data_IF_729682762827
#
_entry.id   IF_729682762827
#
_cell.length_a   1.000
_cell.length_b   1.000
_cell.length_c   1.000
_cell.angle_alpha   90.00
_cell.angle_beta   90.00
_cell.angle_gamma   90.00
#
_symmetry.space_group_name_H-M   'P 1'
#
loop_
_entity.id
_entity.type
_entity.pdbx_description
1 polymer ?
#
# COMPACT_ATOMS: atom_id res chain seq x y z
N UNK A 1 -2.86 13.86 -29.92
CA UNK A 1 -4.22 14.35 -29.66
C UNK A 1 -4.35 14.04 -27.69
N UNK A 2 -4.82 15.08 -27.61
CA UNK A 2 -4.68 15.05 -25.85
C UNK A 2 -5.87 14.15 -25.47
N UNK A 3 -5.63 13.40 -24.45
CA UNK A 3 -6.51 12.36 -23.92
C UNK A 3 -7.58 13.45 -23.12
N UNK A 4 -8.78 13.16 -23.42
CA UNK A 4 -10.33 13.96 -22.63
C UNK A 4 -9.81 13.97 -21.37
N UNK A 5 -9.88 14.87 -20.77
CA UNK A 5 -10.52 14.63 -19.02
C UNK A 5 -12.08 14.08 -18.49
N UNK A 6 -11.81 12.73 -18.63
CA UNK A 6 -12.94 12.53 -18.15
C UNK A 6 -13.49 12.41 -16.62
N UNK A 7 -12.74 13.12 -15.71
CA UNK A 7 -13.33 14.02 -14.32
C UNK A 7 -14.35 15.42 -15.20
N UNK A 8 -13.60 16.18 -15.90
CA UNK A 8 -14.25 17.21 -16.24
C UNK A 8 -15.39 16.81 -17.23
N UNK A 9 -15.57 15.85 -18.21
CA UNK A 9 -16.83 15.35 -19.08
C UNK A 9 -17.60 14.08 -18.19
N UNK A 10 -17.58 14.18 -16.64
CA UNK A 10 -18.51 13.49 -15.50
C UNK A 10 -18.81 14.80 -14.36
N UNK A 11 -18.12 16.00 -14.84
CA UNK A 11 -18.41 16.80 -14.09
C UNK A 11 -18.02 16.59 -12.34
N UNK A 12 -16.98 15.89 -12.28
CA UNK A 12 -16.47 15.51 -10.76
C UNK A 12 -14.96 15.89 -10.50
N UNK A 13 -14.64 15.74 -9.20
CA UNK A 13 -13.45 16.03 -8.88
C UNK A 13 -12.87 15.00 -9.09
N UNK A 14 -11.36 14.88 -9.42
CA UNK A 14 -10.34 13.82 -9.08
C UNK A 14 -10.49 13.00 -7.75
N UNK A 15 -10.94 13.19 -7.57
CA UNK A 15 -11.06 12.36 -6.18
C UNK A 15 -12.50 11.47 -5.52
N UNK A 16 -13.33 12.43 -6.53
CA UNK A 16 -14.39 11.54 -6.87
C UNK A 16 -14.61 9.86 -6.07
N UNK A 17 -15.58 9.82 -4.83
CA UNK A 17 -15.93 8.14 -4.78
C UNK A 17 -16.08 7.59 -5.88
N UNK A 18 -16.36 6.11 -5.69
CA UNK A 18 -16.90 5.34 -7.00
C UNK A 18 -18.62 5.82 -7.08
N UNK A 19 -19.35 5.81 -5.38
CA UNK A 19 -21.07 6.54 -5.17
C UNK A 19 -20.70 7.37 -6.27
N UNK A 20 -19.71 8.55 -6.33
CA UNK A 20 -20.60 9.67 -6.45
C UNK A 20 -19.94 10.10 -8.35
N UNK A 21 -19.41 8.97 -8.65
CA UNK A 21 -18.81 8.55 -10.08
C UNK A 21 -20.23 8.37 -10.86
N UNK A 22 -20.44 6.80 -9.80
CA UNK A 22 -21.77 6.76 -10.24
C UNK A 22 -23.31 7.35 -10.32
N UNK A 23 -23.12 8.47 -9.48
CA UNK A 23 -24.16 9.24 -9.24
C UNK A 23 -24.29 10.55 -10.79
N UNK A 24 -23.08 10.71 -10.52
CA UNK A 24 -22.67 11.72 -11.85
C UNK A 24 -23.25 11.12 -13.09
N UNK A 25 -22.98 10.04 -13.24
CA UNK A 25 -22.91 9.04 -15.00
C UNK A 25 -24.79 9.75 -14.92
N UNK A 26 -25.33 8.70 -14.13
CA UNK A 26 -27.07 8.84 -14.09
C UNK A 26 -27.55 10.45 -14.04
N UNK A 27 -26.83 11.40 -13.82
CA UNK A 27 -27.50 12.55 -13.69
C UNK A 27 -27.12 13.19 -14.92
N UNK A 28 -26.46 12.76 -15.51
CA UNK A 28 -25.60 13.27 -17.23
C UNK A 28 -26.32 12.79 -17.99
N UNK A 29 -26.29 11.07 -18.10
CA UNK A 29 -26.57 10.20 -18.83
C UNK A 29 -28.35 10.48 -19.49
N UNK A 30 -29.42 11.05 -17.67
CA UNK A 30 -30.38 11.82 -18.28
C UNK A 30 -30.85 12.49 -18.54
N UNK A 31 -30.16 13.83 -18.40
CA UNK A 31 -29.97 15.09 -18.96
C UNK A 31 -29.58 15.08 -20.76
N UNK A 32 -28.74 13.89 -21.09
CA UNK A 32 -28.03 14.14 -22.51
C UNK A 32 -28.68 12.75 -23.23
N UNK A 33 -29.87 11.96 -22.48
CA UNK A 33 -30.57 11.03 -23.34
C UNK A 33 -31.19 11.36 -25.00
N UNK A 34 -30.78 10.86 -25.51
CA UNK A 34 -31.20 11.15 -27.34
C UNK A 34 -32.91 11.53 -27.07
N UNK A 35 -33.77 10.88 -26.88
CA UNK A 35 -34.81 10.87 -26.55
C UNK A 35 -35.76 11.85 -25.90
N UNK A 36 -34.94 12.73 -24.79
CA UNK A 36 -35.12 14.06 -24.10
C UNK A 36 -34.58 15.26 -24.99
N UNK A 37 -34.02 14.89 -26.10
CA UNK A 37 -33.36 16.25 -26.64
C UNK A 37 -33.43 15.90 -28.09
N UNK A 38 -34.60 15.96 -28.62
CA UNK A 38 -34.83 15.54 -30.38
C UNK A 38 -34.66 16.30 -31.22
N UNK A 39 -34.41 17.97 -30.76
CA UNK A 39 -33.77 19.18 -31.52
C UNK A 39 -32.54 19.21 -31.55
N UNK A 40 -31.89 18.56 -30.85
CA UNK A 40 -30.26 18.26 -30.39
C UNK A 40 -29.53 16.95 -30.44
N UNK A 41 -30.52 15.88 -31.28
CA UNK A 41 -29.88 14.45 -31.13
C UNK A 41 -28.75 14.03 -31.36
N UNK A 42 -28.15 14.81 -32.80
CA UNK A 42 -26.72 14.79 -32.71
C UNK A 42 -25.93 14.88 -31.39
N UNK A 43 -26.11 16.26 -30.89
CA UNK A 43 -25.15 16.83 -30.23
C UNK A 43 -25.10 16.00 -28.89
N UNK A 44 -26.50 15.30 -28.25
CA UNK A 44 -27.07 14.73 -27.36
C UNK A 44 -26.41 13.21 -27.48
N UNK A 45 -26.28 12.52 -28.40
CA UNK A 45 -25.80 10.95 -29.09
C UNK A 45 -24.31 11.26 -28.74
N UNK A 46 -23.45 12.18 -29.28
CA UNK A 46 -22.33 12.97 -28.91
C UNK A 46 -21.64 12.48 -27.27
N UNK A 47 -22.52 13.50 -26.73
CA UNK A 47 -22.66 13.80 -25.27
C UNK A 47 -22.60 12.68 -24.28
N UNK A 48 -23.72 11.93 -24.70
CA UNK A 48 -24.11 10.78 -24.58
C UNK A 48 -22.93 9.71 -24.72
N UNK A 49 -22.16 9.33 -25.62
CA UNK A 49 -21.00 8.50 -25.73
C UNK A 49 -19.90 8.83 -25.17
N UNK A 50 -19.71 10.24 -25.11
CA UNK A 50 -18.41 10.88 -24.13
C UNK A 50 -18.68 10.69 -22.57
N UNK A 51 -19.86 10.73 -22.18
CA UNK A 51 -20.04 10.81 -21.07
C UNK A 51 -19.92 8.87 -20.68
N UNK A 52 -20.63 8.19 -21.48
CA UNK A 52 -20.51 6.66 -21.17
C UNK A 52 -19.05 6.29 -21.09
N UNK A 53 -18.51 6.62 -21.80
CA UNK A 53 -16.95 6.23 -22.04
C UNK A 53 -16.03 6.98 -20.73
N UNK A 54 -16.67 8.02 -20.27
CA UNK A 54 -15.62 8.36 -19.05
C UNK A 54 -15.69 7.50 -18.23
N UNK A 55 -17.53 7.14 -17.84
CA UNK A 55 -18.16 6.38 -17.13
C UNK A 55 -17.07 5.09 -16.63
N UNK A 56 -17.34 4.25 -18.31
CA UNK A 56 -16.61 2.93 -18.27
C UNK A 56 -15.13 2.50 -17.78
N UNK A 57 -14.55 3.89 -17.84
CA UNK A 57 -13.03 3.73 -17.58
C UNK A 57 -12.78 4.66 -16.08
N UNK A 58 -13.56 5.32 -15.69
CA UNK A 58 -13.68 5.74 -14.15
C UNK A 58 -14.51 4.68 -13.21
N UNK A 59 -15.32 3.82 -13.37
CA UNK A 59 -16.07 3.00 -12.59
C UNK A 59 -14.71 1.75 -12.64
N UNK A 60 -14.79 1.49 -13.26
CA UNK A 60 -13.19 0.17 -12.96
C UNK A 60 -12.11 0.22 -12.05
N UNK A 61 -12.04 0.03 -10.88
CA UNK A 61 -10.68 0.96 -9.85
C UNK A 61 -9.04 0.38 -11.46
N UNK A 62 -9.28 -0.70 -11.83
CA UNK A 62 -7.96 -0.71 -12.59
C UNK A 62 -7.69 0.03 -13.98
N UNK A 63 -8.96 0.03 -14.14
CA UNK A 63 -9.15 1.39 -15.70
C UNK A 63 -8.93 2.64 -15.02
N UNK A 64 -9.28 3.08 -13.99
CA UNK A 64 -9.60 4.43 -13.87
C UNK A 64 -7.85 4.62 -13.44
N UNK A 65 -6.89 4.06 -12.61
CA UNK A 65 -5.78 3.71 -12.41
C UNK A 65 -4.90 4.13 -13.80
N UNK A 66 -4.81 3.05 -14.33
CA UNK A 66 -4.35 3.65 -15.84
C UNK A 66 -4.47 4.77 -16.45
N UNK A 67 -6.02 5.04 -16.35
CA UNK A 67 -5.98 6.52 -17.15
C UNK A 67 -5.64 7.57 -16.03
N UNK A 68 -5.48 7.72 -14.98
CA UNK A 68 -5.05 8.05 -14.00
C UNK A 68 -3.14 8.43 -14.58
N UNK A 69 -3.10 7.43 -14.72
CA UNK A 69 -1.15 7.34 -14.89
C UNK A 69 -1.41 8.22 -16.39
N UNK A 70 -2.03 8.24 -16.92
CA UNK A 70 -1.74 8.67 -18.86
C UNK A 70 -2.63 10.21 -18.53
N UNK A 71 -3.63 10.77 -17.57
CA UNK A 71 -3.52 12.08 -17.58
C UNK A 71 -2.34 13.28 -16.80
N UNK A 72 -2.10 12.24 -15.85
CA UNK A 72 -1.26 12.95 -15.17
C UNK A 72 0.05 13.10 -16.11
N UNK A 73 0.57 12.15 -16.48
CA UNK A 73 1.30 12.36 -17.87
C UNK A 73 1.27 13.55 -18.61
N UNK A 74 0.23 13.08 -18.83
CA UNK A 74 -0.49 14.66 -20.39
C UNK A 74 -0.30 16.56 -19.26
N UNK A 75 -0.83 15.95 -18.21
CA UNK A 75 -0.89 17.48 -17.18
C UNK A 75 0.95 17.97 -17.42
N UNK A 76 1.72 17.00 -16.75
CA UNK A 76 3.31 17.60 -16.40
C UNK A 76 4.10 17.61 -17.74
N UNK A 77 3.41 17.15 -18.67
CA UNK A 77 4.32 17.23 -20.62
C UNK A 77 3.83 18.46 -20.91
N UNK A 78 2.72 19.03 -20.50
CA UNK A 78 2.04 20.62 -20.54
C UNK A 78 2.66 21.41 -19.62
N UNK A 79 3.42 20.94 -18.55
CA UNK A 79 4.26 22.19 -17.85
C UNK A 79 5.58 21.97 -18.05
N UNK A 80 6.49 20.77 -18.68
CA UNK A 80 7.76 20.23 -18.58
C UNK A 80 8.45 20.95 -20.22
N UNK A 81 6.94 20.40 -21.50
CA UNK A 81 7.49 21.59 -22.35
C UNK A 81 8.40 22.69 -22.35
N UNK A 82 8.13 23.50 -21.25
CA UNK A 82 8.68 25.02 -21.33
C UNK A 82 10.14 24.82 -21.08
N UNK A 83 10.79 23.88 -20.47
CA UNK A 83 12.02 24.33 -19.98
C UNK A 83 13.16 23.92 -20.20
N UNK A 84 13.44 22.10 -21.03
CA UNK A 84 14.45 21.91 -21.56
C UNK A 84 14.21 20.73 -23.21
N UNK A 85 14.93 20.74 -24.09
CA UNK A 85 14.39 20.04 -25.11
C UNK A 85 15.42 18.55 -24.60
N UNK A 86 16.16 18.38 -24.41
CA UNK A 86 17.20 17.55 -24.29
C UNK A 86 16.76 16.41 -23.15
N UNK A 87 16.32 16.78 -22.15
CA UNK A 87 15.63 16.24 -21.06
C UNK A 87 14.30 15.51 -21.44
N UNK A 88 13.80 16.04 -22.63
CA UNK A 88 12.13 15.23 -22.86
C UNK A 88 12.43 13.75 -23.13
N UNK A 89 13.44 13.38 -23.79
CA UNK A 89 13.42 11.70 -24.50
C UNK A 89 13.67 11.03 -23.16
N UNK A 90 14.56 11.54 -22.40
CA UNK A 90 14.75 10.57 -21.19
C UNK A 90 13.47 10.79 -20.31
N UNK A 91 12.92 11.99 -20.45
CA UNK A 91 11.56 11.85 -19.11
C UNK A 91 10.29 10.63 -20.03
N UNK A 92 10.48 10.91 -21.50
CA UNK A 92 9.41 9.71 -21.93
C UNK A 92 9.88 8.35 -21.40
N UNK A 93 11.36 7.98 -21.42
CA UNK A 93 11.64 7.06 -21.30
C UNK A 93 11.25 6.50 -19.64
N UNK A 94 11.47 7.10 -18.79
CA UNK A 94 11.80 6.91 -17.54
C UNK A 94 9.78 6.95 -16.93
N UNK A 95 8.86 7.57 -17.85
CA UNK A 95 7.74 7.56 -17.48
C UNK A 95 6.98 6.06 -18.55
N UNK A 96 7.68 5.74 -19.73
CA UNK A 96 7.05 4.38 -20.28
C UNK A 96 7.88 3.33 -18.77
N UNK A 97 8.91 3.60 -18.60
CA UNK A 97 9.69 2.82 -17.67
C UNK A 97 8.84 2.36 -16.29
N UNK A 98 8.14 3.34 -15.59
CA UNK A 98 7.45 3.79 -14.60
C UNK A 98 5.95 3.07 -14.57
N UNK A 99 5.39 2.88 -15.76
CA UNK A 99 4.19 2.56 -16.25
C UNK A 99 4.07 0.91 -16.43
N UNK A 100 5.71 0.52 -17.11
CA UNK A 100 5.76 -0.81 -16.99
C UNK A 100 6.09 -1.39 -16.09
N UNK A 101 6.66 -0.97 -14.74
CA UNK A 101 6.78 -1.68 -13.16
C UNK A 101 6.04 -1.80 -12.83
N UNK A 102 4.79 -0.20 -12.61
CA UNK A 102 3.80 -0.40 -11.85
C UNK A 102 2.84 -1.43 -12.68
N UNK A 103 2.95 -1.78 -13.98
CA UNK A 103 1.53 -2.65 -14.66
C UNK A 103 2.56 -3.97 -13.87
N UNK A 104 3.68 -4.32 -13.65
CA UNK A 104 4.18 -5.61 -13.06
C UNK A 104 3.98 -6.16 -11.92
N UNK A 105 3.79 -5.17 -10.80
CA UNK A 105 3.41 -4.77 -9.98
C UNK A 105 2.02 -4.85 -9.86
N UNK A 106 1.57 -4.72 -10.15
CA UNK A 106 -0.24 -4.87 -10.24
C UNK A 106 -0.67 -6.47 -10.46
N UNK A 107 0.01 -6.89 -11.81
CA UNK A 107 -0.31 -8.33 -12.28
C UNK A 107 0.69 -9.55 -11.55
N UNK A 108 1.16 -8.73 -10.00
CA UNK A 108 2.28 -9.64 -9.08
C UNK A 108 3.26 -10.45 -9.68
N UNK A 109 3.71 -10.03 -10.70
CA UNK A 109 4.91 -10.19 -11.39
C UNK A 109 6.47 -9.25 -11.01
N UNK A 110 6.36 -9.20 -9.31
CA UNK A 110 7.20 -8.60 -8.28
C UNK A 110 7.97 -8.76 -8.68
N UNK A 111 9.14 -9.69 -9.40
CA UNK A 111 10.30 -10.01 -9.58
C UNK A 111 10.57 -8.85 -10.59
N UNK A 112 9.92 -8.89 -11.76
CA UNK A 112 10.40 -7.89 -13.08
C UNK A 112 9.89 -6.26 -12.87
N UNK A 113 8.91 -5.81 -11.56
CA UNK A 113 8.46 -4.50 -11.42
C UNK A 113 9.66 -4.24 -10.45
N UNK A 114 9.84 -5.47 -9.88
CA UNK A 114 11.32 -4.70 -8.63
C UNK A 114 12.63 -4.53 -9.29
N UNK A 115 12.29 -5.11 -10.06
CA UNK A 115 14.22 -5.13 -11.41
C UNK A 115 13.58 -3.91 -11.96
N UNK A 116 12.34 -3.19 -12.26
CA UNK A 116 12.80 -2.14 -13.55
C UNK A 116 12.54 -0.97 -12.32
N UNK A 117 11.94 -1.08 -11.21
CA UNK A 117 12.18 0.29 -9.81
C UNK A 117 13.83 0.66 -9.32
N UNK A 118 14.43 -1.01 -9.50
CA UNK A 118 15.74 -0.54 -8.72
C UNK A 118 16.82 -0.21 -9.87
N UNK A 119 16.38 0.14 -11.42
CA UNK A 119 17.16 0.41 -12.75
C UNK A 119 16.27 1.68 -12.98
N UNK A 120 15.46 1.82 -12.41
CA UNK A 120 15.01 3.80 -12.26
C UNK A 120 15.34 4.45 -11.48
N UNK A 121 15.92 3.65 -10.04
CA UNK A 121 16.40 4.56 -8.94
C UNK A 121 18.24 4.37 -9.31
N UNK A 122 18.46 3.39 -9.78
CA UNK A 122 20.19 3.41 -9.95
C UNK A 122 20.59 4.71 -11.43
N UNK A 123 19.77 4.83 -12.38
CA UNK A 123 19.84 5.36 -13.38
C UNK A 123 19.32 7.18 -12.93
N UNK A 124 18.38 7.21 -11.56
CA UNK A 124 18.16 8.65 -11.63
C UNK A 124 18.46 8.70 -9.75
N UNK A 125 18.92 9.24 -9.39
CA UNK A 125 19.25 9.67 -7.92
C UNK A 125 18.03 10.47 -7.31
N UNK A 126 17.77 11.11 -8.14
CA UNK A 126 16.42 11.81 -7.82
C UNK A 126 14.77 11.26 -8.10
N UNK A 127 15.00 10.26 -8.81
CA UNK A 127 14.02 9.35 -9.02
C UNK A 127 12.73 8.75 -7.92
N UNK A 128 11.43 10.17 -7.72
CA UNK A 128 10.80 9.90 -6.92
C UNK A 128 9.26 9.28 -7.47
N UNK A 129 8.24 8.47 -6.79
CA UNK A 129 6.93 7.71 -7.32
C UNK A 129 6.10 9.09 -7.76
N UNK A 130 6.20 10.50 -6.37
CA UNK A 130 5.66 11.29 -6.65
C UNK A 130 5.69 12.38 -7.47
N UNK A 131 6.90 12.17 -8.16
CA UNK A 131 7.38 12.63 -9.57
C UNK A 131 6.02 12.34 -10.79
N UNK A 132 5.66 11.05 -10.79
CA UNK A 132 4.60 10.03 -11.45
C UNK A 132 3.22 10.03 -11.20
N UNK A 133 2.89 9.81 -9.93
CA UNK A 133 1.10 9.52 -9.36
C UNK A 133 1.01 11.05 -8.38
N UNK A 134 0.16 11.44 -8.23
CA UNK A 134 -0.16 11.98 -7.20
C UNK A 134 -0.24 11.47 -5.37
N UNK A 135 -0.36 11.96 -4.73
CA UNK A 135 0.15 11.48 -3.46
C UNK A 135 -0.47 10.46 -2.92
N UNK A 136 -1.58 10.66 -3.28
CA UNK A 136 -2.73 8.73 -3.03
C UNK A 136 -2.15 8.08 -3.54
N UNK A 137 -1.94 7.73 -4.61
CA UNK A 137 -1.60 6.85 -5.75
C UNK A 137 0.04 6.52 -5.92
N UNK A 138 0.69 7.35 -5.47
CA UNK A 138 2.16 7.25 -4.89
C UNK A 138 2.19 6.41 -3.82
N UNK A 139 1.01 6.65 -2.83
CA UNK A 139 1.41 5.58 -1.49
C UNK A 139 0.81 4.07 -2.03
N UNK A 140 -0.06 3.97 -2.70
CA UNK A 140 -0.13 3.01 -3.18
C UNK A 140 0.43 2.18 -3.93
N UNK A 141 1.01 2.78 -4.87
CA UNK A 141 2.51 2.39 -5.76
C UNK A 141 3.49 2.03 -4.01
N UNK A 142 4.15 3.16 -3.73
CA UNK A 142 4.98 2.28 -2.44
C UNK A 142 4.79 1.20 -2.02
N UNK A 143 3.22 0.89 -1.31
CA UNK A 143 2.81 0.00 -0.59
C UNK A 143 3.01 -1.49 -1.59
N UNK A 144 2.79 -1.44 -2.84
CA UNK A 144 2.76 -2.13 -3.21
C UNK A 144 4.73 -2.81 -3.87
N UNK A 145 5.52 -2.05 -4.16
CA UNK A 145 6.55 -2.37 -3.75
C UNK A 145 7.11 -2.80 -2.76
N UNK A 146 6.68 -2.39 -1.03
CA UNK A 146 6.80 -2.96 -0.27
C UNK A 146 6.51 -4.20 -0.01
N UNK A 147 4.87 -4.94 -0.60
CA UNK A 147 4.92 -6.15 -0.43
C UNK A 147 5.59 -6.95 -1.92
N UNK A 148 5.85 -6.34 -3.17
CA UNK A 148 6.87 -7.35 -3.92
C UNK A 148 7.93 -7.55 -2.91
N UNK A 149 8.40 -6.58 -2.48
CA UNK A 149 9.98 -6.93 -1.75
C UNK A 149 9.87 -8.32 -0.36
N UNK A 150 8.75 -7.42 0.18
CA UNK A 150 8.24 -8.81 1.61
C UNK A 150 7.94 -9.97 0.71
N UNK A 151 7.31 -10.15 -0.68
CA UNK A 151 6.60 -11.49 -1.07
C UNK A 151 8.55 -11.95 -1.68
N UNK A 152 9.33 -11.32 -2.26
CA UNK A 152 10.29 -11.64 -3.06
C UNK A 152 12.01 -12.18 -1.79
N UNK A 153 11.23 -11.73 0.13
CA UNK A 153 11.82 -12.10 0.62
C UNK A 153 12.79 -11.28 1.05
N UNK A 154 13.25 -10.05 0.33
CA UNK A 154 13.96 -8.31 0.96
C UNK A 154 13.10 -8.11 2.35
N UNK A 155 13.17 -8.48 3.21
CA UNK A 155 12.51 -8.02 4.23
C UNK A 155 13.02 -6.64 4.75
N UNK A 156 14.30 -6.30 5.03
CA UNK A 156 14.82 -4.70 5.45
C UNK A 156 14.36 -4.06 4.32
N UNK A 157 14.39 -4.06 2.86
CA UNK A 157 14.15 -3.12 2.13
C UNK A 157 12.21 -2.93 2.46
N UNK A 158 11.57 -3.86 2.31
CA UNK A 158 9.96 -3.62 2.92
C UNK A 158 9.71 -3.25 4.30
N UNK A 159 10.48 -3.34 4.86
CA UNK A 159 10.67 -3.24 6.67
C UNK A 159 10.86 -1.44 6.07
N UNK A 160 11.79 -1.28 5.02
CA UNK A 160 12.18 0.84 4.97
C UNK A 160 10.86 1.69 4.64
N UNK A 161 10.06 0.90 3.23
CA UNK A 161 8.78 1.29 2.79
C UNK A 161 8.18 1.42 3.55
N UNK A 162 7.58 0.09 4.06
CA UNK A 162 6.78 0.25 5.17
C UNK A 162 6.68 1.60 6.57
N UNK A 163 7.76 1.22 7.40
CA UNK A 163 8.03 2.35 8.13
C UNK A 163 7.91 3.63 7.05
N UNK A 164 8.58 4.10 6.25
CA UNK A 164 8.42 5.80 5.15
C UNK A 164 7.10 6.00 5.16
N UNK A 165 6.10 4.30 4.70
CA UNK A 165 4.35 4.76 4.51
C UNK A 165 3.80 5.33 5.98
N UNK A 166 4.36 4.86 6.76
CA UNK A 166 3.35 4.13 8.20
C UNK A 166 3.78 6.03 8.71
N UNK A 167 4.93 6.59 8.58
CA UNK A 167 5.77 7.87 8.95
C UNK A 167 4.47 9.04 8.24
N UNK A 168 4.17 8.69 6.98
CA UNK A 168 3.92 9.38 5.76
C UNK A 168 2.35 9.50 6.04
N UNK A 169 1.80 8.57 6.59
CA UNK A 169 0.25 8.30 6.99
C UNK A 169 0.17 9.52 8.29
N UNK A 170 0.74 9.31 9.21
CA UNK A 170 0.57 9.86 10.12
C UNK A 170 0.98 11.33 10.38
N UNK A 171 1.62 12.21 9.27
CA UNK A 171 1.49 13.35 8.82
C UNK A 171 0.22 13.94 7.88
N UNK A 172 0.31 13.19 6.63
CA UNK A 172 -0.86 13.06 5.89
C UNK A 172 -1.53 11.94 5.81
N UNK A 173 -2.50 11.37 6.67
CA UNK A 173 -3.25 10.23 6.40
C UNK A 173 -4.16 9.96 4.89
N UNK A 174 -4.54 9.12 4.69
CA UNK A 174 -4.93 8.88 2.77
C UNK A 174 -6.40 8.17 3.18
N UNK A 175 -6.00 6.97 3.67
CA UNK A 175 -7.09 6.38 4.13
C UNK A 175 -6.90 6.10 5.37
N UNK A 176 -8.60 5.82 6.20
CA UNK A 176 -8.54 5.15 7.68
C UNK A 176 -7.95 3.79 7.94
N UNK A 177 -7.80 3.31 6.87
CA UNK A 177 -7.62 1.61 7.62
C UNK A 177 -6.18 1.25 6.78
N UNK A 178 -5.67 1.91 6.35
CA UNK A 178 -4.16 1.77 5.49
C UNK A 178 -3.16 1.87 6.63
N UNK A 179 -3.46 2.65 7.69
CA UNK A 179 -2.24 2.48 8.71
C UNK A 179 -2.56 0.92 9.38
N UNK A 180 -3.39 0.87 9.47
CA UNK A 180 -3.71 -0.67 10.01
C UNK A 180 -3.28 -1.72 9.22
N UNK A 181 -3.03 -1.94 8.19
CA UNK A 181 -2.59 -2.76 7.33
C UNK A 181 -1.02 -2.76 7.30
N UNK A 182 -0.27 -1.40 7.25
CA UNK A 182 0.86 -1.27 7.24
C UNK A 182 1.95 -1.95 8.82
N UNK A 183 1.24 -1.59 9.95
CA UNK A 183 1.23 -1.85 11.14
C UNK A 183 1.22 -3.43 11.26
N UNK A 184 0.25 -4.37 10.56
CA UNK A 184 -0.24 -5.57 10.46
C UNK A 184 1.34 -6.16 9.73
N UNK A 185 1.54 -5.69 8.73
CA UNK A 185 2.35 -5.78 7.83
C UNK A 185 4.13 -5.76 8.71
N UNK A 186 4.09 -4.76 9.16
CA UNK A 186 5.62 -4.65 9.91
C UNK A 186 5.23 -5.43 11.24
N UNK A 187 4.38 -5.68 12.17
CA UNK A 187 4.04 -6.58 12.75
C UNK A 187 4.43 -8.08 12.42
N UNK A 188 4.12 -8.69 11.21
CA UNK A 188 4.86 -9.73 10.92
C UNK A 188 5.76 -9.73 10.38
N UNK A 189 6.48 -8.87 10.17
CA UNK A 189 8.01 -8.73 9.49
C UNK A 189 9.13 -8.78 10.82
N UNK A 190 8.86 -7.93 12.00
CA UNK A 190 9.20 -7.69 12.90
C UNK A 190 9.24 -9.31 14.01
N UNK A 191 7.90 -9.78 14.19
CA UNK A 191 7.90 -11.47 14.57
C UNK A 191 8.58 -12.07 13.95
N UNK A 192 8.65 -12.27 12.66
CA UNK A 192 9.52 -12.61 11.79
C UNK A 192 10.98 -13.12 11.83
N UNK A 193 11.64 -11.92 12.18
CA UNK A 193 12.94 -11.22 12.49
C UNK A 193 13.04 -11.64 13.75
N UNK A 194 12.25 -11.93 14.90
CA UNK A 194 12.55 -12.26 15.91
C UNK A 194 12.08 -13.59 16.12
N UNK A 195 12.12 -14.48 15.17
CA UNK A 195 12.06 -15.77 15.23
C UNK A 195 13.25 -16.36 14.72
N UNK A 196 13.91 -15.89 13.72
CA UNK A 196 15.70 -16.35 13.57
C UNK A 196 16.37 -16.53 14.29
N UNK A 197 17.39 -17.44 14.92
CA UNK A 197 18.11 -17.70 15.78
C UNK A 197 19.05 -16.53 15.21
N UNK A 198 19.46 -16.16 14.05
CA UNK A 198 20.90 -15.71 13.46
C UNK A 198 20.77 -14.45 13.70
N UNK A 199 19.80 -14.07 13.96
CA UNK A 199 19.31 -12.40 14.42
C UNK A 199 19.27 -12.18 15.79
N UNK A 200 19.92 -12.82 17.02
CA UNK A 200 19.37 -12.44 18.52
C UNK A 200 19.89 -11.02 18.68
N UNK A 201 20.86 -10.63 18.36
CA UNK A 201 21.18 -8.78 18.39
C UNK A 201 20.33 -7.69 18.02
N UNK A 202 19.22 -8.67 17.40
CA UNK A 202 18.28 -7.61 16.77
C UNK A 202 17.27 -7.27 17.53
N UNK A 203 16.67 -8.34 18.36
CA UNK A 203 16.04 -8.56 19.60
C UNK A 203 15.21 -7.65 19.98
N UNK A 204 16.34 -6.59 20.55
CA UNK A 204 15.88 -5.23 21.48
C UNK A 204 15.39 -4.18 20.58
N UNK A 205 15.91 -3.91 19.65
CA UNK A 205 15.00 -3.14 18.41
C UNK A 205 14.37 -3.49 18.04
N UNK A 206 14.06 -4.12 17.41
CA UNK A 206 12.84 -5.14 16.92
C UNK A 206 11.79 -5.01 18.22
N UNK A 207 12.00 -5.16 19.77
CA UNK A 207 10.79 -4.78 20.17
C UNK A 207 10.41 -3.61 20.30
N UNK A 208 11.38 -2.46 20.64
CA UNK A 208 11.07 -1.53 20.49
C UNK A 208 10.23 -0.50 19.09
N UNK A 209 11.00 -1.24 17.99
CA UNK A 209 9.81 -0.77 16.89
C UNK A 209 8.48 -1.47 16.56
N UNK A 210 8.32 -2.70 17.45
CA UNK A 210 7.13 -3.23 17.95
C UNK A 210 6.10 -2.02 18.80
N UNK A 211 6.99 -1.85 20.13
CA UNK A 211 6.56 -1.16 20.89
C UNK A 211 5.68 0.30 20.22
N UNK A 212 6.34 0.64 19.23
CA UNK A 212 6.11 1.80 18.76
C UNK A 212 4.90 1.81 17.34
N UNK A 213 4.61 0.55 17.17
CA UNK A 213 3.25 0.02 16.59
C UNK A 213 2.06 0.81 17.47
N UNK A 214 2.33 0.50 18.51
CA UNK A 214 1.14 1.05 19.49
C UNK A 214 0.37 0.08 19.45
N UNK A 215 0.45 -1.35 19.46
CA UNK A 215 -0.68 -2.44 19.29
C UNK A 215 -1.50 -2.67 20.21
N UNK A 216 -2.53 -3.31 20.08
CA UNK A 216 -3.29 -3.55 21.15
C UNK A 216 -3.11 -4.70 22.18
N UNK A 217 -3.60 -4.39 23.37
CA UNK A 217 -3.06 -5.45 24.42
C UNK A 217 -2.93 -6.78 24.15
N UNK A 218 -3.79 -7.34 23.17
CA UNK A 218 -4.07 -8.48 22.90
C UNK A 218 -2.86 -9.02 21.72
N UNK A 219 -2.88 -8.30 21.03
CA UNK A 219 -1.70 -8.31 19.93
C UNK A 219 -0.11 -8.02 21.09
N UNK A 220 0.33 -7.17 21.52
CA UNK A 220 0.80 -7.26 22.21
C UNK A 220 1.45 -8.86 23.25
N UNK A 221 0.79 -8.85 24.12
CA UNK A 221 0.59 -10.38 24.19
C UNK A 221 0.79 -11.72 23.26
N UNK A 222 0.46 -11.33 22.17
CA UNK A 222 0.56 -12.69 20.95
C UNK A 222 2.43 -12.56 20.76
N UNK A 223 3.08 -11.33 20.63
CA UNK A 223 4.39 -11.22 20.19
C UNK A 223 5.34 -11.46 21.24
N UNK A 224 5.19 -10.90 23.01
CA UNK A 224 5.76 -11.53 23.64
C UNK A 224 5.54 -13.21 23.91
N UNK A 225 4.38 -13.99 23.83
CA UNK A 225 4.37 -15.35 23.49
C UNK A 225 5.54 -15.62 22.57
N UNK A 226 5.24 -15.03 20.92
CA UNK A 226 6.50 -15.22 20.44
C UNK A 226 8.01 -15.22 20.77
N UNK A 227 7.99 -14.36 21.33
CA UNK A 227 9.10 -14.12 22.02
C UNK A 227 9.54 -15.03 23.12
N UNK A 228 8.90 -15.60 23.79
CA UNK A 228 8.73 -16.83 24.93
C UNK A 228 9.06 -18.18 24.11
N UNK A 229 8.32 -18.29 22.82
CA UNK A 229 8.32 -19.55 21.77
C UNK A 229 10.34 -19.77 21.56
N UNK A 230 10.66 -18.71 21.03
CA UNK A 230 11.88 -18.10 20.60
C UNK A 230 12.85 -18.16 22.04
N UNK A 231 12.76 -18.04 22.50
CA UNK A 231 13.62 -17.50 23.73
C UNK A 231 13.80 -19.34 24.40
N UNK A 232 12.82 -20.00 24.31
CA UNK A 232 12.53 -21.50 24.61
C UNK A 232 13.70 -22.24 23.51
N UNK A 233 13.42 -22.28 22.38
CA UNK A 233 14.08 -22.66 21.47
C UNK A 233 15.59 -22.94 21.30
N UNK A 234 16.18 -21.64 22.04
CA UNK A 234 17.65 -21.06 22.06
C UNK A 234 18.22 -21.57 23.67
N UNK A 235 17.30 -21.81 24.27
CA UNK A 235 17.37 -22.49 25.95
C UNK A 235 17.47 -21.63 27.22
N UNK A 236 17.27 -20.38 25.88
CA UNK A 236 17.32 -18.86 27.33
C UNK A 236 15.98 -19.17 28.37
N UNK A 237 15.94 -19.92 29.11
CA UNK A 237 14.27 -20.26 29.75
C UNK A 237 14.32 -19.07 30.62
N UNK A 238 15.12 -18.81 31.59
CA UNK A 238 14.48 -17.41 32.80
C UNK A 238 13.78 -16.18 31.55
N UNK A 239 14.76 -16.18 30.36
CA UNK A 239 14.26 -15.35 29.22
C UNK A 239 12.76 -15.29 28.99
N UNK A 240 12.15 -16.45 28.32
CA UNK A 240 11.51 -17.21 28.20
C UNK A 240 10.07 -16.47 29.00
N UNK A 241 10.31 -17.76 30.18
CA UNK A 241 9.61 -17.52 31.48
C UNK A 241 9.01 -15.62 31.73
N UNK A 242 9.94 -14.78 31.66
CA UNK A 242 9.97 -13.11 31.59
C UNK A 242 8.50 -12.99 30.59
N UNK A 243 8.92 -13.50 29.69
CA UNK A 243 8.03 -12.88 27.72
C UNK A 243 6.85 -13.36 28.23
N UNK A 244 6.86 -14.85 28.67
CA UNK A 244 5.14 -15.21 29.01
C UNK A 244 4.69 -15.02 29.91
N UNK A 245 5.46 -14.79 30.86
CA UNK A 245 4.58 -13.90 32.06
C UNK A 245 3.91 -12.66 31.61
N UNK A 246 4.27 -12.14 31.13
CA UNK A 246 4.46 -10.43 30.78
C UNK A 246 3.50 -10.84 29.33
N UNK A 247 3.53 -11.54 28.51
CA UNK A 247 2.19 -12.39 27.74
C UNK A 247 0.92 -12.53 28.41
N UNK A 248 0.53 -13.25 29.35
CA UNK A 248 -0.49 -13.79 30.03
C UNK A 248 -0.56 -12.30 31.31
N UNK A 249 -0.05 -11.76 31.29
CA UNK A 249 -0.27 -10.19 32.56
C UNK A 249 -1.09 -9.20 31.58
N UNK A 250 -0.80 -9.44 30.14
CA UNK A 250 -1.96 -8.52 29.39
C UNK A 250 -2.98 -9.07 28.23
N UNK A 251 -2.72 -10.37 29.37
CA UNK A 251 -3.77 -11.06 28.10
C UNK A 251 -4.05 -12.95 29.23
N UNK A 252 -4.96 -13.07 29.89
CA UNK A 252 -4.71 -14.02 30.50
C UNK A 252 -5.03 -15.03 30.00
N UNK A 253 -6.04 -15.26 28.96
CA UNK A 253 -6.67 -16.19 28.30
C UNK A 253 -6.17 -15.97 26.71
N UNK A 254 -4.70 -15.87 26.89
CA UNK A 254 -3.90 -16.20 25.40
C UNK A 254 -3.86 -17.62 25.11
N UNK A 255 -4.69 -17.87 23.83
CA UNK A 255 -4.75 -19.02 23.21
C UNK A 255 -2.59 -19.82 22.86
N UNK A 256 -2.77 -21.30 23.17
CA UNK A 256 -2.01 -22.30 22.74
C UNK A 256 -0.77 -21.68 23.40
N UNK A 257 -0.52 -21.42 24.68
CA UNK A 257 0.18 -21.11 25.96
C UNK A 257 0.50 -22.45 26.86
N UNK A 258 -0.56 -23.48 26.58
CA UNK A 258 -0.09 -25.00 27.64
C UNK A 258 0.75 -25.31 27.56
N UNK A 259 1.30 -25.59 25.77
CA UNK A 259 3.13 -26.32 26.06
C UNK A 259 3.89 -25.39 26.61
N UNK A 260 3.55 -24.03 26.00
CA UNK A 260 5.11 -23.35 26.77
C UNK A 260 5.27 -23.32 28.14
N UNK A 261 3.71 -22.85 28.58
CA UNK A 261 3.49 -23.08 30.29
C UNK A 261 4.49 -24.60 30.89
N UNK A 262 3.71 -25.74 30.23
CA UNK A 262 4.36 -26.79 31.22
C UNK A 262 6.05 -26.72 30.61
N UNK A 263 6.25 -26.69 29.76
CA UNK A 263 7.67 -26.23 29.11
C UNK A 263 8.67 -25.45 30.38
N UNK A 264 8.48 -24.81 30.68
CA UNK A 264 8.64 -23.26 31.71
C UNK A 264 8.33 -23.87 32.66
N UNK A 265 8.04 -24.43 33.27
CA UNK A 265 7.75 -24.83 34.41
C UNK A 265 6.32 -24.08 35.33
N UNK A 266 5.41 -23.09 34.58
CA UNK A 266 4.48 -21.89 34.75
C UNK A 266 3.35 -23.00 34.84
N UNK A 267 3.26 -23.87 35.59
CA UNK A 267 1.95 -23.87 36.17
C UNK A 267 0.85 -23.47 36.65
N UNK A 268 0.17 -22.39 35.53
CA UNK A 268 -0.63 -21.37 36.60
C UNK A 268 -2.29 -21.59 35.42
N UNK A 269 -3.34 -21.17 36.40
CA UNK A 269 -4.47 -21.40 35.70
C UNK A 269 -4.78 -20.83 34.39
N UNK A 270 -4.13 -19.67 34.25
CA UNK A 270 -3.84 -19.10 32.90
C UNK A 270 -3.62 -19.44 31.76
N UNK A 271 -2.44 -20.67 31.67
CA UNK A 271 -2.18 -21.76 30.45
C UNK A 271 -3.33 -21.87 29.90
N UNK A 272 -3.91 -21.94 28.34
CA UNK A 272 -4.74 -22.39 27.94
C UNK A 272 -4.37 -23.06 26.06
N UNK A 273 -5.38 -23.45 26.08
CA UNK A 273 -4.85 -24.14 24.40
C UNK A 273 -5.52 -23.45 23.58
#
# INVERSE_FOLDING_TARGET
MSTPDYYQTLEIDRHATPGAIKQAFRRLAKEYHPDKNPTREKFAEKMFREISTAYDVLRDPKERFKYDLTLSATIRNKRFRSRHREDFEYSRYVQYRFGAMFQQLLTQNYEVGIQIYEQLQRGNKEFRIDDFLDYENSRDCEFLIGEAYQTLGDLPKATHIYESLLASEKRRPVFHHFAGEIRDRLKRIYCYALADPVHIESIPNNLEKIRALKLSKRETAWVYKKLAEFYCEINWLVKAQEMLQMALELHPRLKGTKKLCQKLGLENQSCQD
#
